data_IF_952610181204
#
_entry.id   IF_952610181204
#
_cell.length_a   1.000
_cell.length_b   1.000
_cell.length_c   1.000
_cell.angle_alpha   90.00
_cell.angle_beta   90.00
_cell.angle_gamma   90.00
#
_symmetry.space_group_name_H-M   'P 1'
#
loop_
_entity.id
_entity.type
_entity.pdbx_description
1 polymer ?
#
# COMPACT_ATOMS: atom_id res chain seq x y z
N UNK A 1 13.43 -8.81 15.56
CA UNK A 1 13.45 -7.54 14.60
C UNK A 1 11.99 -6.73 15.20
N UNK A 2 12.45 -5.51 14.95
CA UNK A 2 11.71 -4.62 15.36
C UNK A 2 10.46 -4.49 14.15
N UNK A 3 9.31 -4.82 14.64
CA UNK A 3 8.13 -5.01 13.48
C UNK A 3 7.42 -3.71 13.40
N UNK A 4 7.23 -2.93 14.19
CA UNK A 4 6.89 -1.48 14.03
C UNK A 4 7.66 -0.58 12.82
N UNK A 5 9.15 -0.57 13.28
CA UNK A 5 10.17 -0.01 11.68
C UNK A 5 10.13 -0.54 10.91
N UNK A 6 9.56 -2.12 10.86
CA UNK A 6 9.89 -2.50 9.27
C UNK A 6 8.69 -2.51 8.77
N UNK A 7 7.14 -2.37 9.56
CA UNK A 7 5.29 -2.34 9.22
C UNK A 7 5.52 -0.26 8.59
N UNK A 8 6.30 0.97 9.29
CA UNK A 8 6.39 1.68 9.23
C UNK A 8 7.16 2.13 7.52
N UNK A 9 8.18 0.98 7.24
CA UNK A 9 9.33 1.36 6.24
C UNK A 9 8.18 0.59 4.63
N UNK A 10 7.65 -0.18 5.07
CA UNK A 10 6.68 -1.06 3.99
C UNK A 10 5.91 0.04 3.91
N UNK A 11 5.13 0.83 4.81
CA UNK A 11 4.08 1.52 4.71
C UNK A 11 3.95 3.11 4.19
N UNK A 12 5.54 3.31 4.03
CA UNK A 12 6.24 3.94 3.27
C UNK A 12 6.64 4.12 1.61
N UNK A 13 5.95 2.82 1.04
CA UNK A 13 6.10 2.28 0.02
C UNK A 13 4.76 2.93 -0.35
N UNK A 14 4.88 2.87 -1.88
CA UNK A 14 3.86 3.23 -2.43
C UNK A 14 3.46 1.46 -3.11
N UNK A 15 2.37 1.03 -3.03
CA UNK A 15 2.29 -0.64 -3.34
C UNK A 15 1.16 -0.43 -3.70
N UNK A 16 0.01 -0.38 -4.04
CA UNK A 16 -1.60 -0.91 -4.49
C UNK A 16 -1.29 -2.35 -5.77
N UNK A 17 -2.22 -2.65 -5.80
CA UNK A 17 -2.30 -3.75 -6.43
C UNK A 17 -1.95 -3.34 -7.87
N UNK A 18 -1.21 -3.75 -8.65
CA UNK A 18 -0.83 -3.45 -10.17
C UNK A 18 0.24 -2.35 -9.81
N UNK A 19 0.88 -1.66 -8.83
CA UNK A 19 1.77 -0.70 -8.91
C UNK A 19 2.92 -1.60 -7.69
N UNK A 20 3.33 -2.69 -7.47
CA UNK A 20 4.28 -3.09 -6.39
C UNK A 20 5.54 -2.46 -6.34
N UNK A 21 5.93 -2.10 -7.79
CA UNK A 21 7.08 -2.13 -7.92
C UNK A 21 8.08 -1.51 -6.50
N UNK A 22 7.93 -0.66 -5.76
CA UNK A 22 8.54 0.04 -4.66
C UNK A 22 9.05 -0.79 -3.93
N UNK A 23 7.54 -1.42 -3.09
CA UNK A 23 7.45 -2.00 -2.36
C UNK A 23 8.35 -3.84 -2.02
N UNK A 24 8.07 -4.44 -3.33
CA UNK A 24 8.64 -4.94 -3.88
C UNK A 24 10.45 -4.92 -3.81
N UNK A 25 11.21 -3.66 -4.58
CA UNK A 25 12.32 -3.52 -4.56
C UNK A 25 12.73 -3.11 -2.74
N UNK A 26 12.02 -2.48 -2.01
CA UNK A 26 12.26 -2.81 -0.68
C UNK A 26 12.44 -3.57 0.30
N UNK A 27 11.77 -4.45 0.12
CA UNK A 27 11.57 -6.15 0.13
C UNK A 27 12.41 -6.83 -0.05
N UNK A 28 13.07 -7.07 -1.31
CA UNK A 28 13.78 -7.06 -1.72
C UNK A 28 15.28 -7.07 -1.52
N UNK A 29 15.78 -5.39 -1.25
CA UNK A 29 16.61 -4.50 -0.56
C UNK A 29 17.05 -5.31 1.05
N UNK A 30 16.00 -5.89 2.05
CA UNK A 30 15.84 -5.89 3.04
C UNK A 30 15.95 -7.86 3.31
N UNK A 31 15.73 -8.47 2.76
CA UNK A 31 16.12 -9.86 2.12
C UNK A 31 17.49 -10.17 1.72
N UNK A 32 17.89 -9.63 1.08
CA UNK A 32 18.89 -9.53 0.46
C UNK A 32 20.46 -10.15 1.30
N UNK A 33 20.81 -9.40 2.23
CA UNK A 33 21.59 -10.13 3.31
C UNK A 33 21.82 -11.39 4.24
N UNK A 34 20.46 -12.14 3.67
CA UNK A 34 19.65 -13.32 4.23
C UNK A 34 19.77 -14.46 3.65
N UNK A 35 19.74 -14.00 2.30
CA UNK A 35 19.12 -15.11 0.64
C UNK A 35 21.11 -15.21 -0.08
N UNK A 36 20.72 -16.68 0.01
CA UNK A 36 21.49 -16.67 -1.52
C UNK A 36 20.65 -16.65 -2.92
N UNK A 37 19.83 -16.87 -3.01
CA UNK A 37 19.58 -16.09 -4.33
C UNK A 37 18.13 -14.68 -4.00
N UNK A 38 17.81 -13.97 -4.82
CA UNK A 38 16.93 -12.76 -4.65
C UNK A 38 16.63 -12.53 -5.94
N UNK A 39 15.29 -12.05 -6.33
CA UNK A 39 14.90 -11.68 -7.71
C UNK A 39 13.51 -11.14 -7.71
N UNK A 40 13.37 -10.37 -8.60
CA UNK A 40 11.89 -9.81 -8.90
C UNK A 40 11.85 -10.69 -10.33
N UNK A 41 10.29 -11.53 -10.45
CA UNK A 41 10.22 -12.32 -11.70
C UNK A 41 9.63 -11.19 -12.43
N UNK A 42 8.95 -11.52 -14.08
CA UNK A 42 8.14 -10.69 -14.77
C UNK A 42 7.02 -10.56 -14.32
N UNK A 43 6.60 -10.86 -13.49
CA UNK A 43 5.02 -10.62 -12.95
C UNK A 43 5.03 -9.74 -11.47
N UNK A 44 6.54 -9.61 -11.16
CA UNK A 44 6.49 -8.71 -9.78
C UNK A 44 6.40 -9.31 -8.85
N UNK A 45 6.59 -10.56 -8.99
CA UNK A 45 6.86 -11.99 -7.27
C UNK A 45 8.44 -11.34 -7.30
N UNK A 46 8.56 -10.73 -5.78
CA UNK A 46 9.95 -11.09 -5.14
C UNK A 46 9.88 -12.66 -4.62
N UNK A 47 11.13 -13.39 -5.27
CA UNK A 47 11.32 -14.69 -4.87
C UNK A 47 12.52 -14.57 -4.12
N UNK A 48 12.85 -15.31 -2.88
CA UNK A 48 13.74 -15.24 -1.67
C UNK A 48 13.99 -16.54 -2.03
N UNK A 49 15.48 -16.83 -1.92
CA UNK A 49 15.68 -18.63 -1.96
C UNK A 49 16.95 -18.32 -0.90
N UNK A 50 16.78 -19.69 -0.09
CA UNK A 50 17.94 -19.72 1.04
C UNK A 50 17.90 -21.38 1.20
N UNK A 51 18.87 -21.44 0.67
CA UNK A 51 19.77 -23.25 0.65
C UNK A 51 19.95 -23.69 2.17
N UNK A 52 19.46 -24.91 2.19
CA UNK A 52 19.45 -25.45 3.40
C UNK A 52 19.59 -26.95 3.22
N UNK A 53 19.67 -28.40 3.68
CA UNK A 53 20.16 -29.45 3.74
C UNK A 53 18.77 -30.24 3.78
N UNK A 54 17.71 -30.17 4.09
CA UNK A 54 16.40 -30.07 4.24
C UNK A 54 15.86 -30.24 3.03
N UNK A 55 14.15 -30.24 3.27
CA UNK A 55 13.19 -30.36 1.86
C UNK A 55 13.15 -29.04 1.80
N UNK A 56 12.31 -28.73 0.53
CA UNK A 56 12.28 -27.44 0.52
C UNK A 56 11.12 -27.22 1.01
N UNK A 57 10.95 -25.70 1.50
CA UNK A 57 9.86 -25.20 2.30
C UNK A 57 9.37 -24.19 1.33
N UNK A 58 7.86 -23.55 1.05
CA UNK A 58 7.76 -22.63 0.46
C UNK A 58 6.67 -21.51 1.28
N UNK A 59 7.64 -20.62 1.56
CA UNK A 59 6.30 -19.43 2.32
C UNK A 59 5.66 -18.11 1.23
N UNK A 60 4.51 -18.01 1.16
CA UNK A 60 3.71 -17.13 0.33
C UNK A 60 3.37 -16.02 1.28
N UNK A 61 3.26 -15.04 1.42
CA UNK A 61 2.50 -13.38 1.40
C UNK A 61 2.40 -12.63 0.24
N UNK A 62 1.09 -11.85 -0.06
CA UNK A 62 0.71 -10.85 -1.35
C UNK A 62 1.71 -9.44 0.07
N UNK A 63 2.15 -8.70 -0.94
CA UNK A 63 2.85 -7.36 -0.68
C UNK A 63 2.19 -6.34 -0.98
N UNK A 64 0.86 -6.51 -2.12
CA UNK A 64 0.49 -5.17 -2.27
C UNK A 64 -0.20 -4.86 -1.39
N UNK A 65 -1.27 -3.50 -2.01
CA UNK A 65 -2.03 -3.03 -0.87
C UNK A 65 -3.17 -2.65 -1.42
N UNK A 66 -4.80 -2.10 -1.06
CA UNK A 66 -5.77 -1.78 -1.20
C UNK A 66 -5.78 -0.20 -1.78
N UNK A 67 -6.34 0.04 -2.40
CA UNK A 67 -5.90 1.46 -2.95
C UNK A 67 -6.84 2.53 -3.88
N UNK A 68 -6.84 3.17 -4.23
CA UNK A 68 -7.71 4.06 -5.14
C UNK A 68 -7.12 4.15 -6.32
N UNK A 69 -7.92 4.78 -7.79
CA UNK A 69 -7.48 4.74 -9.30
C UNK A 69 -8.27 5.75 -9.66
N UNK A 70 -7.08 7.31 -9.92
CA UNK A 70 -8.28 8.10 -10.72
C UNK A 70 -8.59 7.93 -11.23
N UNK A 71 -10.17 7.94 -11.73
CA UNK A 71 -11.03 7.54 -13.46
C UNK A 71 -11.60 8.94 -13.98
N UNK A 72 -11.13 10.05 -12.79
CA UNK A 72 -12.02 11.19 -13.88
C UNK A 72 -11.44 12.27 -13.26
N UNK A 73 -10.96 13.84 -13.47
CA UNK A 73 -11.07 15.10 -13.45
C UNK A 73 -11.88 16.01 -13.12
N UNK A 74 -12.46 16.51 -12.05
CA UNK A 74 -13.40 17.48 -12.68
C UNK A 74 -13.17 18.97 -12.71
N UNK A 75 -13.72 19.78 -13.26
CA UNK A 75 -13.70 21.10 -13.82
C UNK A 75 -13.25 22.00 -12.70
N UNK A 76 -13.50 21.70 -11.20
CA UNK A 76 -13.42 22.18 -9.75
C UNK A 76 -12.26 21.44 -9.14
N UNK A 77 -11.57 20.57 -10.02
CA UNK A 77 -10.30 20.07 -9.46
C UNK A 77 -10.64 18.83 -8.39
N UNK A 78 -11.49 18.47 -8.49
CA UNK A 78 -11.99 16.86 -7.54
C UNK A 78 -11.71 15.63 -8.48
N UNK A 79 -11.38 14.74 -7.86
CA UNK A 79 -11.33 13.69 -8.61
C UNK A 79 -11.81 12.98 -8.47
N UNK A 80 -12.54 12.27 -9.40
CA UNK A 80 -13.58 10.63 -9.21
C UNK A 80 -12.01 9.52 -9.08
N UNK A 81 -12.47 8.55 -8.34
CA UNK A 81 -11.93 7.11 -8.33
C UNK A 81 -12.47 6.28 -8.62
N UNK A 82 -11.88 4.55 -8.63
CA UNK A 82 -12.15 3.57 -8.79
C UNK A 82 -11.03 3.01 -7.52
N UNK A 83 -11.67 1.67 -7.31
CA UNK A 83 -11.10 0.98 -5.59
C UNK A 83 -10.23 0.13 -6.97
N UNK A 84 -9.10 -0.60 -5.70
CA UNK A 84 -8.15 -1.04 -5.95
C UNK A 84 -8.42 -2.20 -4.68
N UNK A 85 -8.85 -3.22 -4.72
CA UNK A 85 -9.27 -4.37 -4.21
C UNK A 85 -10.35 -3.96 -3.12
N UNK A 86 -9.95 -4.68 -1.45
CA UNK A 86 -11.26 -4.58 -1.09
C UNK A 86 -11.62 -2.80 -0.39
N UNK A 87 -11.53 -2.16 -0.95
CA UNK A 87 -12.19 -0.85 -0.60
C UNK A 87 -13.71 -0.75 0.00
N UNK A 88 -13.77 -0.69 1.39
CA UNK A 88 -15.70 0.12 1.48
C UNK A 88 -15.47 1.79 1.37
N UNK A 89 -16.63 2.51 1.44
CA UNK A 89 -16.83 3.69 1.15
C UNK A 89 -16.97 4.29 2.94
N UNK A 90 -17.40 3.33 4.20
CA UNK A 90 -17.46 3.84 5.15
C UNK A 90 -15.86 4.02 5.78
N UNK A 91 -15.02 2.95 5.25
CA UNK A 91 -13.56 3.22 6.18
C UNK A 91 -13.03 3.89 5.38
N UNK A 92 -12.58 4.68 3.80
CA UNK A 92 -12.14 5.72 3.58
C UNK A 92 -12.74 7.21 3.70
N UNK A 93 -13.77 7.10 3.92
CA UNK A 93 -14.43 8.96 4.19
C UNK A 93 -13.50 9.50 5.17
N UNK A 94 -13.39 10.71 4.90
CA UNK A 94 -12.18 11.60 5.48
C UNK A 94 -10.82 10.84 5.55
N UNK A 95 -10.40 10.14 4.90
CA UNK A 95 -9.49 9.65 5.16
C UNK A 95 -8.40 9.90 4.08
N UNK A 96 -6.99 10.49 4.73
CA UNK A 96 -6.04 10.94 3.55
C UNK A 96 -4.81 10.20 2.83
N UNK A 97 -5.30 10.08 1.32
CA UNK A 97 -4.75 9.47 0.51
C UNK A 97 -3.31 10.13 0.02
N UNK A 98 -2.12 9.32 -0.25
CA UNK A 98 -1.43 9.69 -1.28
C UNK A 98 -0.79 9.28 -2.86
N UNK A 99 -0.68 9.60 -3.03
CA UNK A 99 -0.08 9.57 -4.69
C UNK A 99 1.46 9.20 -4.75
N UNK A 100 1.95 8.22 -5.25
CA UNK A 100 2.98 8.01 -5.80
C UNK A 100 4.53 9.27 -6.13
N UNK A 101 3.53 10.34 -6.84
CA UNK A 101 4.35 11.23 -6.72
C UNK A 101 4.26 12.50 -5.00
N UNK A 102 4.03 11.62 -3.90
CA UNK A 102 3.62 12.42 -2.68
C UNK A 102 2.61 13.80 -2.81
N UNK A 103 1.59 13.90 -3.64
CA UNK A 103 0.58 14.17 -3.63
C UNK A 103 -0.58 13.75 -2.84
N UNK A 104 -1.15 14.47 -1.87
CA UNK A 104 -1.79 14.23 -1.06
C UNK A 104 -3.11 15.04 -1.19
N UNK A 105 -4.43 13.74 -0.90
CA UNK A 105 -5.70 14.34 -0.60
C UNK A 105 -6.53 13.47 0.31
N UNK A 106 -7.65 14.44 0.58
CA UNK A 106 -8.77 13.78 1.16
C UNK A 106 -10.24 13.36 0.52
N UNK A 107 -10.35 12.10 0.83
CA UNK A 107 -11.42 11.46 0.64
C UNK A 107 -13.07 12.52 1.53
N UNK A 108 -13.91 12.53 0.81
CA UNK A 108 -15.58 13.16 0.95
C UNK A 108 -16.85 13.11 -0.16
N UNK A 109 -17.15 13.03 0.45
CA UNK A 109 -18.58 12.93 -0.15
C UNK A 109 -19.28 14.07 -0.60
N UNK A 110 -19.81 14.02 -1.98
CA UNK A 110 -20.41 14.60 -2.19
C UNK A 110 -22.00 15.36 -1.91
N UNK A 111 -22.15 16.63 -1.37
CA UNK A 111 -23.54 17.25 -1.21
C UNK A 111 -24.74 16.44 -1.48
N UNK A 112 -25.25 16.62 -0.53
CA UNK A 112 -26.67 16.05 -0.50
C UNK A 112 -26.52 14.56 -0.45
N UNK A 113 -25.94 13.84 -0.68
CA UNK A 113 -25.63 12.29 -0.22
C UNK A 113 -25.88 11.84 1.47
N UNK A 114 -26.75 11.11 1.42
CA UNK A 114 -27.26 10.76 3.01
C UNK A 114 -25.75 9.36 2.97
N UNK A 115 -25.49 9.36 4.19
CA UNK A 115 -24.24 8.63 4.79
C UNK A 115 -24.75 6.82 4.74
N UNK A 116 -26.19 6.63 4.97
CA UNK A 116 -26.50 5.51 5.20
C UNK A 116 -26.69 4.92 3.65
N UNK A 117 -26.94 5.51 2.88
CA UNK A 117 -26.67 5.43 1.26
C UNK A 117 -25.81 5.61 0.55
N UNK A 118 -25.01 5.90 1.03
CA UNK A 118 -23.12 5.93 -0.02
C UNK A 118 -22.58 5.03 -0.61
N UNK A 119 -22.28 5.02 -1.37
CA UNK A 119 -21.82 4.21 -2.34
C UNK A 119 -20.19 5.01 -2.53
N UNK A 120 -19.37 4.11 -3.42
CA UNK A 120 -17.90 4.81 -3.89
C UNK A 120 -18.39 5.91 -4.95
N UNK A 121 -19.04 5.60 -5.38
CA UNK A 121 -19.57 6.72 -6.85
C UNK A 121 -19.48 8.33 -6.27
N UNK A 122 -20.48 8.26 -5.16
CA UNK A 122 -20.70 9.30 -4.48
C UNK A 122 -19.27 9.94 -3.35
N UNK A 123 -18.02 9.51 -3.46
CA UNK A 123 -17.32 9.82 -2.92
C UNK A 123 -16.42 10.88 -4.03
N UNK A 124 -15.82 11.78 -3.66
CA UNK A 124 -14.50 12.28 -4.29
C UNK A 124 -13.21 12.72 -3.59
N UNK A 125 -12.34 12.48 -4.22
CA UNK A 125 -10.62 12.90 -3.66
C UNK A 125 -10.45 14.14 -3.61
N UNK A 126 -10.40 15.02 -2.60
CA UNK A 126 -9.70 16.51 -2.72
C UNK A 126 -8.29 16.38 -2.46
N UNK A 127 -7.99 16.85 -4.00
CA UNK A 127 -6.35 17.27 -3.32
C UNK A 127 -6.04 18.53 -3.10
N UNK A 128 -6.86 19.74 -3.22
CA UNK A 128 -6.91 21.19 -2.69
C UNK A 128 -6.78 21.66 -4.33
N UNK A 129 -6.73 21.24 -5.42
CA UNK A 129 -6.77 22.25 -6.44
C UNK A 129 -7.86 22.76 -6.57
N UNK A 130 -7.37 24.12 -7.75
CA UNK A 130 -8.07 25.07 -7.83
C UNK A 130 -8.75 25.00 -8.83
N UNK A 131 -8.96 23.79 -9.62
CA UNK A 131 -9.82 23.49 -10.89
C UNK A 131 -8.87 22.46 -11.92
N UNK A 132 -9.62 21.76 -13.08
CA UNK A 132 -9.25 20.77 -13.68
C UNK A 132 -7.54 21.02 -14.08
N UNK A 133 -7.13 22.41 -14.61
CA UNK A 133 -5.74 22.10 -15.25
C UNK A 133 -5.26 22.56 -14.30
N UNK A 134 -4.97 22.78 -12.57
CA UNK A 134 -4.50 22.70 -11.69
C UNK A 134 -4.45 21.19 -11.06
N UNK A 135 -5.17 20.61 -11.19
CA UNK A 135 -5.08 19.10 -11.16
C UNK A 135 -4.48 18.45 -11.67
N UNK A 136 -4.98 18.48 -13.08
CA UNK A 136 -3.83 17.41 -13.88
C UNK A 136 -2.46 17.77 -13.92
N UNK A 137 -2.07 19.09 -13.02
CA UNK A 137 -0.45 19.08 -13.17
C UNK A 137 0.03 18.50 -12.06
N UNK A 138 -0.48 18.10 -11.21
CA UNK A 138 -0.52 17.37 -10.06
C UNK A 138 -0.68 15.89 -9.50
N UNK A 139 -2.08 15.42 -10.56
CA UNK A 139 -2.11 14.23 -11.21
C UNK A 139 -3.01 13.95 -12.34
N UNK A 140 -2.84 12.20 -12.98
CA UNK A 140 -3.60 11.76 -13.97
C UNK A 140 -4.58 11.09 -13.76
N UNK A 141 -5.11 10.98 -14.44
CA UNK A 141 -6.54 9.87 -14.90
C UNK A 141 -5.22 8.53 -14.86
N UNK A 142 -5.71 7.15 -14.23
CA UNK A 142 -4.82 6.00 -13.83
C UNK A 142 -3.92 6.25 -12.78
N UNK A 143 -3.67 7.60 -12.47
CA UNK A 143 -2.61 7.62 -11.17
C UNK A 143 -3.28 6.85 -9.84
N UNK A 144 -2.42 6.22 -9.18
CA UNK A 144 -2.79 5.41 -8.08
C UNK A 144 -2.72 6.12 -6.64
N UNK A 145 -3.66 5.85 -5.64
CA UNK A 145 -3.17 6.80 -4.29
C UNK A 145 -3.29 5.71 -3.40
N UNK A 146 -2.73 5.60 -2.18
CA UNK A 146 -2.70 4.44 -0.91
C UNK A 146 -2.84 5.44 0.31
N UNK A 147 -3.44 4.89 1.18
CA UNK A 147 -3.76 5.49 3.13
C UNK A 147 -2.53 5.98 3.10
N UNK A 148 -2.63 6.92 3.76
CA UNK A 148 -1.86 7.96 4.75
C UNK A 148 -1.58 7.64 6.16
N UNK A 149 -2.26 6.53 6.39
CA UNK A 149 -2.60 6.53 8.44
C UNK A 149 -1.31 6.42 9.00
N UNK A 150 -1.29 6.95 9.89
CA UNK A 150 0.35 6.21 10.35
C UNK A 150 0.07 4.85 10.95
N UNK A 151 0.80 4.22 11.61
CA UNK A 151 1.52 3.20 11.81
C UNK A 151 1.92 3.57 13.30
N UNK A 152 1.43 2.98 14.84
CA UNK A 152 2.01 2.76 15.93
C UNK A 152 1.39 1.73 16.86
N UNK A 153 1.94 1.88 17.83
CA UNK A 153 1.79 0.38 19.10
C UNK A 153 1.02 1.28 19.94
N UNK A 154 0.35 0.48 20.63
CA UNK A 154 -0.36 0.46 21.85
C UNK A 154 0.15 -0.43 22.95
N UNK A 155 -0.04 -0.66 24.16
CA UNK A 155 0.55 -0.96 25.17
C UNK A 155 1.28 -3.02 24.86
N UNK A 156 0.28 -3.12 23.81
CA UNK A 156 -0.05 -4.86 23.64
C UNK A 156 -0.18 -5.34 22.18
N UNK A 157 -0.31 -3.90 21.48
CA UNK A 157 -0.82 -3.88 19.87
C UNK A 157 0.00 -3.18 18.99
N UNK A 158 0.01 -3.68 17.84
CA UNK A 158 0.88 -2.96 16.45
C UNK A 158 -0.79 -2.49 16.05
N UNK A 159 -1.11 -1.44 15.58
CA UNK A 159 -1.61 -0.74 14.48
C UNK A 159 -1.12 -0.36 13.69
N UNK A 160 -1.58 -0.53 12.15
CA UNK A 160 -1.57 -0.10 11.16
C UNK A 160 -2.01 -0.49 9.88
N UNK A 161 -2.52 0.49 8.92
CA UNK A 161 -2.58 0.51 7.78
C UNK A 161 -2.30 -1.10 7.43
N UNK A 162 -2.59 -1.55 6.34
CA UNK A 162 -2.19 -2.87 5.30
C UNK A 162 -1.12 -3.56 6.40
N UNK A 163 -1.74 -4.33 6.83
CA UNK A 163 -1.20 -5.12 8.25
C UNK A 163 -1.43 -6.89 7.48
N UNK A 164 -2.79 -6.63 6.44
CA UNK A 164 -2.87 -7.81 5.79
C UNK A 164 -2.39 -7.17 3.97
N UNK A 165 -1.77 -7.63 4.27
CA UNK A 165 -0.54 -8.69 4.30
C UNK A 165 1.22 -8.33 4.60
N UNK A 166 1.05 -7.30 4.85
CA UNK A 166 2.64 -6.71 5.31
C UNK A 166 3.69 -7.17 6.18
N UNK A 167 2.17 -7.44 7.45
CA UNK A 167 2.83 -8.25 8.71
C UNK A 167 3.42 -9.91 8.24
N UNK A 168 2.86 -10.49 7.35
CA UNK A 168 3.24 -11.53 7.11
C UNK A 168 4.99 -11.58 6.19
N UNK A 169 4.84 -10.31 5.42
CA UNK A 169 6.27 -10.02 4.52
C UNK A 169 6.95 -9.97 5.61
N UNK A 170 6.84 -9.06 6.99
CA UNK A 170 7.60 -9.03 8.02
C UNK A 170 8.32 -9.71 8.83
N UNK A 171 7.06 -10.99 9.14
CA UNK A 171 7.64 -12.27 9.82
C UNK A 171 8.64 -13.21 8.59
N UNK A 172 7.83 -13.33 7.50
CA UNK A 172 9.36 -13.72 6.60
C UNK A 172 10.68 -13.34 6.53
N UNK A 173 10.91 -12.32 6.77
CA UNK A 173 12.07 -11.41 6.78
C UNK A 173 12.60 -11.78 8.01
N UNK A 174 11.76 -11.71 9.42
CA UNK A 174 12.46 -12.10 10.65
C UNK A 174 12.75 -13.51 10.43
N UNK A 175 12.12 -14.28 9.88
CA UNK A 175 12.20 -16.26 9.63
C UNK A 175 13.66 -15.65 9.01
N UNK A 176 13.32 -15.42 7.98
CA UNK A 176 14.74 -15.79 6.87
C UNK A 176 16.10 -14.93 7.93
N UNK A 177 16.18 -14.06 8.39
CA UNK A 177 17.39 -13.75 9.25
C UNK A 177 17.78 -14.29 10.39
N UNK A 178 16.82 -15.22 11.15
CA UNK A 178 16.37 -15.92 12.22
C UNK A 178 17.34 -17.73 11.40
N UNK A 179 17.27 -18.17 10.49
CA UNK A 179 17.76 -18.94 9.92
C UNK A 179 19.31 -19.27 9.33
N UNK A 180 19.60 -17.72 9.50
CA UNK A 180 21.15 -17.63 9.72
C UNK A 180 22.08 -17.98 11.03
N UNK A 181 21.04 -18.29 12.11
CA UNK A 181 21.73 -18.22 13.03
C UNK A 181 21.90 -19.69 13.90
N UNK A 182 20.93 -20.24 13.27
CA UNK A 182 20.80 -22.22 13.56
C UNK A 182 21.74 -23.16 12.50
N UNK A 183 22.39 -23.05 11.28
CA UNK A 183 22.73 -23.85 10.84
C UNK A 183 23.91 -23.84 10.88
#
# INVERSE_FOLDING_TARGET
MDYLSVIEMLNACHGPSGDERQIATTLKRLAEPYADTCHIDTLGNLIVHKKGPGPKVMFAAHMDSIGLIVTHIHKEGYLSFGKLGGVHPESILHTPFRFKNGVCGVVALRPGVSLKDMTIQDLYLDIGAKNEAHARRLVQVGDTAVSRMPSFTTETKLVSPYLDNRISCAAMLDALSLSLIHI
#
